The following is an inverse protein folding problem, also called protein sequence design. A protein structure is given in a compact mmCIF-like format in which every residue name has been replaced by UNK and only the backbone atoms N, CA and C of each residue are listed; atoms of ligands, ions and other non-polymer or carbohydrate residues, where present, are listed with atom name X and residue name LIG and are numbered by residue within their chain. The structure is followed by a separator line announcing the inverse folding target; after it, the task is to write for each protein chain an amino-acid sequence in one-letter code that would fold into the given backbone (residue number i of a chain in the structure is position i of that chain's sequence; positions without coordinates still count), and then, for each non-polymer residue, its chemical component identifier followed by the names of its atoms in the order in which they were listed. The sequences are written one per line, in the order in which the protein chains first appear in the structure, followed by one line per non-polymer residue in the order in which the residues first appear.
data_IF_226276004598
#
_entry.id   IF_226276004598
#
_cell.length_a   1.000
_cell.length_b   1.000
_cell.length_c   1.000
_cell.angle_alpha   90.00
_cell.angle_beta   90.00
_cell.angle_gamma   90.00
#
_symmetry.space_group_name_H-M   'P 1'
#
loop_
_entity.id
_entity.type
_entity.pdbx_description
1 polymer ?
#
# COMPACT_ATOMS: atom_id res chain seq x y z
N UNK A 1 -29.70 12.69 31.36
CA UNK A 1 -29.32 13.28 30.28
C UNK A 1 -27.93 12.82 30.42
N UNK A 2 -27.44 12.42 29.03
CA UNK A 2 -26.17 11.78 28.60
C UNK A 2 -25.44 13.39 28.39
N UNK A 3 -24.19 13.72 29.67
CA UNK A 3 -23.49 15.00 29.75
C UNK A 3 -22.83 15.18 28.35
N UNK A 4 -22.57 16.60 27.85
CA UNK A 4 -21.64 16.88 27.06
C UNK A 4 -20.53 15.89 27.16
N UNK A 5 -19.58 16.04 28.48
CA UNK A 5 -18.81 15.15 28.29
C UNK A 5 -18.65 13.58 28.14
N UNK A 6 -19.95 13.25 28.12
CA UNK A 6 -20.19 11.61 27.85
C UNK A 6 -19.65 11.37 26.08
N UNK A 7 -20.11 12.76 25.60
CA UNK A 7 -20.02 12.42 24.22
C UNK A 7 -18.61 13.11 23.92
N UNK A 8 -18.11 14.02 24.25
CA UNK A 8 -16.56 14.12 24.12
C UNK A 8 -15.56 13.02 24.33
N UNK A 9 -15.49 12.09 25.61
CA UNK A 9 -15.12 10.59 25.66
C UNK A 9 -15.40 9.98 24.43
N UNK A 10 -16.32 9.95 24.21
CA UNK A 10 -17.03 8.62 23.15
C UNK A 10 -16.22 9.48 21.52
N UNK A 11 -15.90 10.67 21.50
CA UNK A 11 -15.43 10.73 20.28
C UNK A 11 -13.98 11.10 20.28
N UNK A 12 -13.63 10.68 21.16
CA UNK A 12 -12.05 10.61 21.15
C UNK A 12 -11.09 10.01 20.05
N UNK A 13 -11.83 8.96 19.52
CA UNK A 13 -11.65 7.73 17.76
C UNK A 13 -11.93 8.84 17.08
N UNK A 14 -11.99 9.84 16.83
CA UNK A 14 -13.09 10.10 15.99
C UNK A 14 -11.93 11.76 15.38
N UNK A 15 -11.47 12.35 16.80
CA UNK A 15 -10.47 13.69 16.39
C UNK A 15 -8.57 13.31 15.99
N UNK A 16 -8.61 11.81 16.37
CA UNK A 16 -7.45 11.19 15.78
C UNK A 16 -6.82 11.03 14.53
N UNK A 17 -7.67 10.61 13.77
CA UNK A 17 -7.92 10.24 12.33
C UNK A 17 -7.23 11.40 11.30
N UNK A 18 -7.86 12.37 11.71
CA UNK A 18 -7.03 13.95 11.05
C UNK A 18 -5.72 14.39 11.30
N UNK A 19 -5.06 13.80 12.37
CA UNK A 19 -3.75 14.24 13.02
C UNK A 19 -2.67 13.00 12.83
N UNK A 20 -3.24 12.15 12.75
CA UNK A 20 -1.85 10.90 12.40
C UNK A 20 -1.42 11.22 11.11
N UNK A 21 0.02 10.88 11.03
CA UNK A 21 0.59 11.07 9.63
C UNK A 21 1.62 9.95 9.28
N UNK A 22 1.14 9.01 8.19
CA UNK A 22 2.17 7.76 8.43
C UNK A 22 3.65 8.59 7.93
N UNK A 23 4.33 7.61 8.84
CA UNK A 23 5.74 6.95 8.04
C UNK A 23 5.61 6.03 7.64
N UNK A 24 6.93 5.58 7.06
CA UNK A 24 7.13 4.16 6.56
C UNK A 24 7.04 3.39 7.61
N UNK A 25 7.59 3.98 9.23
CA UNK A 25 7.75 2.90 10.60
C UNK A 25 6.73 2.07 11.20
N UNK A 26 5.83 3.18 10.61
CA UNK A 26 4.12 3.19 11.58
C UNK A 26 3.06 2.88 10.58
N UNK A 27 3.13 3.01 9.03
CA UNK A 27 2.38 2.10 8.14
C UNK A 27 1.99 1.11 8.35
N UNK A 28 0.68 0.18 8.80
CA UNK A 28 0.73 -1.21 8.69
C UNK A 28 1.01 -2.08 7.05
N UNK A 29 1.80 -3.35 7.60
CA UNK A 29 1.62 -4.31 6.74
C UNK A 29 0.62 -4.98 6.16
N UNK A 30 -0.35 -4.90 5.50
CA UNK A 30 -1.29 -5.63 5.54
C UNK A 30 -1.28 -7.17 5.49
N UNK A 31 -0.04 -7.26 4.92
CA UNK A 31 0.37 -9.09 5.14
C UNK A 31 0.52 -9.97 6.55
N UNK A 32 0.55 -8.71 7.41
CA UNK A 32 1.31 -9.05 9.16
C UNK A 32 0.22 -8.08 9.88
N UNK A 33 -0.81 -7.32 9.33
CA UNK A 33 -1.42 -6.74 10.04
C UNK A 33 -3.10 -5.84 9.36
N UNK A 34 -3.51 -7.25 8.78
CA UNK A 34 -4.62 -6.85 7.88
C UNK A 34 -5.85 -5.84 8.80
N UNK A 35 -6.25 -6.11 9.99
CA UNK A 35 -6.62 -5.70 10.91
C UNK A 35 -6.50 -3.75 10.60
N UNK A 36 -5.14 -3.90 11.00
CA UNK A 36 -4.63 -2.14 11.08
C UNK A 36 -5.01 -1.40 9.66
N UNK A 37 -4.70 -2.39 8.72
CA UNK A 37 -4.95 -1.94 7.71
C UNK A 37 -6.29 -2.03 6.86
N UNK A 38 -7.39 -2.03 7.18
CA UNK A 38 -8.74 -2.07 8.05
C UNK A 38 -9.51 -2.79 6.59
N UNK A 39 -8.36 -4.21 5.97
CA UNK A 39 -8.70 -5.26 5.45
C UNK A 39 -8.87 -6.48 5.77
N UNK A 40 -9.43 -7.79 4.87
CA UNK A 40 -9.54 -9.16 5.32
C UNK A 40 -8.25 -9.38 5.28
N UNK A 41 -7.90 -10.47 5.92
CA UNK A 41 -6.90 -11.62 5.81
C UNK A 41 -6.20 -11.80 4.55
N UNK A 42 -5.17 -11.94 4.25
CA UNK A 42 -4.44 -12.27 3.06
C UNK A 42 -4.40 -11.27 1.74
N UNK A 43 -5.32 -10.01 2.57
CA UNK A 43 -5.61 -8.85 1.42
C UNK A 43 -3.63 -8.52 1.41
N UNK A 44 -3.79 -7.33 0.27
CA UNK A 44 -2.49 -6.80 -0.35
C UNK A 44 -2.80 -5.30 -0.48
N UNK A 45 -4.34 -5.11 0.08
CA UNK A 45 -4.65 -3.87 0.08
C UNK A 45 -4.06 -3.18 1.25
N UNK A 46 -4.57 -2.06 1.99
CA UNK A 46 -4.33 -1.29 3.02
C UNK A 46 -4.87 -0.20 3.07
N UNK A 47 -5.68 0.50 3.71
CA UNK A 47 -6.87 1.76 4.14
C UNK A 47 -6.68 2.00 5.77
N UNK A 48 -5.56 2.29 6.36
CA UNK A 48 -5.76 2.33 7.92
C UNK A 48 -6.65 3.89 7.94
N UNK A 49 -6.96 4.44 7.28
CA UNK A 49 -7.73 6.22 7.47
C UNK A 49 -8.89 5.66 7.09
N UNK A 50 -9.32 4.55 6.24
CA UNK A 50 -10.66 4.49 6.16
C UNK A 50 -11.67 5.62 4.81
N UNK A 51 -10.56 5.69 3.75
CA UNK A 51 -10.50 6.26 2.80
C UNK A 51 -11.95 5.88 1.84
N UNK A 52 -11.92 4.42 2.03
CA UNK A 52 -12.50 3.31 1.35
C UNK A 52 -14.07 3.21 1.99
N UNK A 53 -15.33 2.75 1.45
CA UNK A 53 -16.24 1.66 2.20
C UNK A 53 -15.91 0.36 2.51
N UNK A 54 -16.39 -0.58 3.03
CA UNK A 54 -16.47 -1.87 3.19
C UNK A 54 -16.27 -2.41 1.60
N UNK A 55 -17.49 -2.21 1.78
CA UNK A 55 -17.75 -2.56 0.27
C UNK A 55 -16.58 -2.47 -0.95
N UNK A 56 -16.30 -1.25 -1.28
CA UNK A 56 -15.29 -1.11 -2.05
C UNK A 56 -13.69 -1.56 -1.36
N UNK A 57 -13.69 -1.59 -0.30
CA UNK A 57 -12.36 -2.53 -0.12
C UNK A 57 -12.35 -4.17 -0.07
N UNK A 58 -13.89 -4.61 -0.25
CA UNK A 58 -13.32 -6.17 -0.79
C UNK A 58 -13.84 -6.20 -2.01
N UNK A 59 -14.26 -5.02 -3.03
CA UNK A 59 -14.21 -5.06 -4.18
C UNK A 59 -13.07 -5.27 -5.51
N UNK A 60 -12.27 -3.91 -4.56
CA UNK A 60 -10.75 -3.74 -5.00
C UNK A 60 -10.00 -4.63 -4.55
N UNK A 61 -10.35 -5.45 -3.43
CA UNK A 61 -9.22 -6.82 -3.20
C UNK A 61 -9.60 -7.73 -4.46
N UNK A 62 -10.97 -8.37 -4.11
CA UNK A 62 -11.26 -8.71 -5.23
C UNK A 62 -10.12 -9.17 -6.95
N UNK A 63 -10.86 -7.39 -7.27
CA UNK A 63 -9.55 -7.38 -8.19
C UNK A 63 -7.95 -7.21 -7.75
N UNK A 64 -7.98 -6.84 -7.24
CA UNK A 64 -6.17 -6.94 -6.70
C UNK A 64 -6.09 -8.68 -7.22
N UNK A 65 -6.76 -9.44 -6.33
CA UNK A 65 -6.44 -10.85 -6.61
C UNK A 65 -6.83 -11.72 -8.23
N UNK A 66 -7.59 -11.05 -8.81
CA UNK A 66 -7.77 -11.30 -10.14
C UNK A 66 -6.67 -10.93 -10.95
N UNK A 67 -6.04 -9.58 -10.96
CA UNK A 67 -4.97 -9.57 -11.62
C UNK A 67 -3.65 -9.95 -11.26
N UNK A 68 -3.50 -10.29 -9.94
CA UNK A 68 -1.88 -10.85 -9.47
C UNK A 68 -2.23 -12.27 -9.99
N UNK A 69 -3.59 -13.19 -10.03
CA UNK A 69 -3.75 -14.59 -11.08
C UNK A 69 -3.50 -13.98 -12.70
N UNK A 70 -4.01 -13.17 -13.40
CA UNK A 70 -3.46 -12.47 -14.54
C UNK A 70 -2.24 -12.44 -14.84
N UNK A 71 -1.73 -12.15 -14.30
CA UNK A 71 -0.46 -11.53 -14.24
C UNK A 71 0.56 -12.99 -14.56
N UNK A 72 0.55 -13.72 -13.21
CA UNK A 72 0.94 -15.05 -13.20
C UNK A 72 0.84 -15.76 -14.38
N UNK A 73 -0.53 -16.32 -15.07
CA UNK A 73 -1.29 -16.78 -15.40
C UNK A 73 -0.48 -16.41 -17.25
N UNK A 74 -0.07 -15.03 -17.49
CA UNK A 74 -0.08 -14.34 -18.37
C UNK A 74 1.97 -14.49 -18.85
N UNK A 75 2.83 -14.97 -17.95
CA UNK A 75 4.41 -15.11 -17.68
C UNK A 75 4.56 -13.97 -17.96
N UNK A 76 4.06 -12.74 -17.34
CA UNK A 76 4.92 -11.86 -17.83
C UNK A 76 6.37 -11.71 -18.04
N UNK A 77 7.20 -11.14 -18.99
CA UNK A 77 8.22 -10.86 -19.45
C UNK A 77 9.20 -10.43 -18.16
N UNK A 78 10.51 -10.67 -18.14
CA UNK A 78 11.08 -10.14 -17.29
C UNK A 78 12.11 -9.50 -18.20
N UNK A 79 13.27 -8.35 -18.11
CA UNK A 79 14.06 -7.86 -18.25
C UNK A 79 15.13 -8.84 -18.60
N UNK A 80 15.93 -8.56 -19.65
CA UNK A 80 17.26 -9.06 -20.06
C UNK A 80 18.21 -9.07 -18.51
N UNK A 81 18.33 -8.17 -17.40
CA UNK A 81 18.98 -7.89 -16.33
C UNK A 81 18.58 -8.72 -15.32
N UNK A 82 17.71 -9.61 -15.46
CA UNK A 82 17.06 -10.50 -14.54
C UNK A 82 17.97 -12.03 -14.12
N UNK A 83 18.05 -12.26 -13.04
CA UNK A 83 18.36 -13.53 -12.60
C UNK A 83 17.79 -14.87 -13.20
N UNK A 84 18.80 -15.67 -13.75
CA UNK A 84 18.74 -16.90 -14.41
C UNK A 84 17.17 -17.75 -13.82
N UNK A 85 17.68 -17.46 -12.77
CA UNK A 85 16.40 -18.33 -11.47
C UNK A 85 14.73 -17.64 -12.23
N UNK A 86 14.96 -16.36 -12.12
CA UNK A 86 13.72 -15.62 -12.28
C UNK A 86 12.83 -15.96 -13.51
N UNK A 87 13.71 -16.19 -14.45
CA UNK A 87 13.10 -16.55 -16.07
C UNK A 87 12.29 -17.61 -16.05
N UNK A 88 12.36 -18.51 -15.33
CA UNK A 88 10.98 -19.69 -14.98
C UNK A 88 10.39 -19.66 -13.73
N UNK A 89 10.55 -18.84 -13.11
CA UNK A 89 9.69 -18.24 -11.93
C UNK A 89 8.24 -18.90 -11.72
N UNK A 90 8.31 -19.67 -10.90
CA UNK A 90 6.51 -19.75 -10.12
C UNK A 90 5.99 -18.84 -9.62
N UNK A 91 6.55 -17.76 -9.11
CA UNK A 91 6.03 -16.90 -8.16
C UNK A 91 5.51 -15.75 -8.99
N UNK A 92 4.13 -15.51 -8.90
CA UNK A 92 3.07 -14.64 -9.31
C UNK A 92 3.64 -12.91 -9.49
N UNK A 93 3.32 -12.19 -9.80
CA UNK A 93 3.58 -10.93 -9.65
C UNK A 93 3.02 -10.07 -8.08
N UNK A 94 3.23 -9.53 -7.20
CA UNK A 94 2.49 -8.86 -5.84
C UNK A 94 2.24 -8.02 -6.52
N UNK A 95 0.81 -7.51 -5.85
CA UNK A 95 0.28 -6.01 -6.28
C UNK A 95 -0.26 -5.79 -4.79
N UNK A 96 0.44 -4.24 -4.62
CA UNK A 96 0.35 -4.21 -3.41
C UNK A 96 -0.60 -2.53 -3.60
N UNK A 97 -2.11 -2.43 -2.79
CA UNK A 97 -2.36 -1.05 -2.96
C UNK A 97 -2.59 -0.51 -1.77
N UNK A 98 -1.95 0.87 -1.78
CA UNK A 98 -1.74 1.22 -0.01
C UNK A 98 -2.47 2.60 0.04
N UNK A 99 -3.44 2.70 0.68
CA UNK A 99 -4.12 4.09 0.50
C UNK A 99 -3.85 5.04 2.42
N UNK A 100 -3.55 6.14 1.99
CA UNK A 100 -3.23 7.49 3.16
C UNK A 100 -3.83 8.38 2.94
N UNK A 101 -4.51 8.88 3.59
CA UNK A 101 -4.81 10.53 4.07
C UNK A 101 -3.72 11.78 3.84
N UNK A 102 -2.72 11.39 5.27
CA UNK A 102 -1.32 11.93 4.98
C UNK A 102 -0.04 11.27 4.95
N UNK A 103 0.40 11.55 4.66
CA UNK A 103 2.06 10.91 5.22
C UNK A 103 3.07 12.12 5.94
N UNK A 104 4.03 12.05 6.90
CA UNK A 104 4.84 12.67 7.49
C UNK A 104 5.88 13.38 6.66
N UNK A 105 5.88 14.44 6.75
CA UNK A 105 7.16 15.24 5.97
C UNK A 105 7.75 16.09 6.45
N UNK A 106 8.82 16.65 6.59
CA UNK A 106 10.33 17.16 6.97
C UNK A 106 10.04 18.79 7.60
N UNK A 107 9.31 19.21 6.33
CA UNK A 107 8.63 20.38 6.29
C UNK A 107 6.98 21.35 6.85
N UNK A 108 5.81 19.71 7.01
CA UNK A 108 4.60 20.02 6.73
C UNK A 108 4.19 21.15 6.01
N UNK A 109 5.04 21.41 4.87
CA UNK A 109 4.76 21.96 3.43
C UNK A 109 3.65 20.94 3.07
N UNK A 110 3.16 21.11 1.81
CA UNK A 110 2.50 20.15 0.73
C UNK A 110 3.59 19.16 -0.02
N UNK A 111 3.05 18.10 0.26
CA UNK A 111 3.50 16.72 -0.21
C UNK A 111 3.85 16.44 -1.85
N UNK A 112 5.06 16.44 -2.18
CA UNK A 112 6.06 16.52 -2.82
C UNK A 112 6.32 14.96 -3.63
N UNK A 113 6.16 14.42 -4.99
CA UNK A 113 6.43 13.54 -5.72
C UNK A 113 7.75 13.01 -5.17
N UNK A 114 8.56 13.76 -4.77
CA UNK A 114 9.77 12.94 -3.68
C UNK A 114 9.40 12.56 -2.48
N UNK A 115 8.72 13.24 -2.00
CA UNK A 115 8.10 12.65 -0.33
C UNK A 115 7.64 11.37 -1.16
N UNK A 116 6.66 11.36 -1.82
CA UNK A 116 6.02 9.59 -1.86
C UNK A 116 6.85 8.71 -2.56
N UNK A 117 7.92 9.03 -3.68
CA UNK A 117 8.51 8.64 -3.89
C UNK A 117 9.88 7.75 -2.79
N UNK A 118 10.28 8.56 -1.71
CA UNK A 118 10.90 7.89 -0.61
C UNK A 118 9.90 7.18 -0.15
N UNK A 119 8.77 7.53 0.43
CA UNK A 119 7.73 7.03 1.17
C UNK A 119 7.60 5.42 0.64
N UNK A 120 7.08 5.44 -0.91
CA UNK A 120 6.91 4.07 -1.45
C UNK A 120 8.20 3.40 -1.61
N UNK A 121 9.75 3.92 -1.20
CA UNK A 121 10.96 2.90 -1.33
C UNK A 121 10.92 2.48 -0.13
N UNK A 122 10.32 3.05 0.88
CA UNK A 122 11.09 2.71 2.36
C UNK A 122 9.85 1.68 2.79
N UNK A 123 8.83 2.31 2.35
CA UNK A 123 7.73 0.97 2.54
C UNK A 123 8.04 -0.32 1.81
N UNK A 124 8.47 -0.26 0.54
CA UNK A 124 8.81 -1.43 -0.27
C UNK A 124 10.28 -2.48 0.54
N UNK A 125 11.22 -1.83 1.10
CA UNK A 125 12.15 -1.83 2.22
C UNK A 125 11.55 -2.31 3.50
N UNK A 126 10.93 -1.64 3.85
CA UNK A 126 10.22 -2.13 4.88
C UNK A 126 9.28 -3.72 4.96
N UNK A 127 8.68 -4.20 3.61
CA UNK A 127 7.59 -4.70 3.89
C UNK A 127 8.70 -6.06 3.29
N UNK A 128 9.92 -5.82 3.00
CA UNK A 128 11.07 -7.28 2.48
C UNK A 128 10.40 -7.29 0.96
N UNK A 129 9.76 -6.40 0.29
CA UNK A 129 9.80 -6.53 -1.21
C UNK A 129 11.15 -6.43 -2.10
N UNK A 130 11.86 -5.74 -1.51
CA UNK A 130 13.31 -5.56 -2.10
C UNK A 130 14.08 -7.13 -2.18
N UNK A 131 13.86 -7.56 -0.71
CA UNK A 131 14.32 -9.29 -0.77
C UNK A 131 13.75 -10.50 -1.31
N UNK A 132 12.67 -10.06 -1.90
CA UNK A 132 12.17 -11.01 -3.45
C UNK A 132 13.32 -11.40 -4.13
N UNK A 133 13.35 -12.84 -3.99
CA UNK A 133 14.33 -13.41 -4.97
C UNK A 133 14.36 -12.85 -6.61
N UNK A 134 12.94 -12.74 -6.87
CA UNK A 134 12.80 -11.84 -8.38
C UNK A 134 12.34 -10.51 -8.40
N UNK A 135 11.74 -10.02 -7.14
CA UNK A 135 11.91 -8.71 -6.91
C UNK A 135 10.03 -8.60 -7.63
N UNK A 136 9.07 -9.76 -7.84
CA UNK A 136 8.27 -9.16 -8.66
C UNK A 136 6.78 -8.63 -8.40
N UNK A 137 7.17 -7.33 -8.19
CA UNK A 137 6.48 -6.29 -7.26
C UNK A 137 5.50 -5.04 -8.22
N UNK A 138 4.34 -5.17 -7.92
CA UNK A 138 3.66 -3.63 -8.20
C UNK A 138 3.30 -2.93 -6.66
N UNK A 139 3.63 -1.80 -6.46
CA UNK A 139 3.22 -1.27 -5.20
C UNK A 139 2.61 0.20 -5.68
N UNK A 140 1.37 0.31 -5.36
CA UNK A 140 0.45 1.15 -5.80
C UNK A 140 0.04 2.21 -4.19
N UNK A 141 0.09 3.11 -4.24
CA UNK A 141 -0.11 4.40 -3.32
C UNK A 141 -0.58 5.99 -3.33
N UNK A 142 -1.97 5.98 -2.58
CA UNK A 142 -2.59 7.08 -2.74
C UNK A 142 -2.34 8.26 -1.98
N UNK A 143 -1.98 8.99 -2.05
CA UNK A 143 -2.40 10.29 -1.12
C UNK A 143 -3.10 10.96 -0.86
N UNK A 144 -4.56 11.22 -0.15
CA UNK A 144 -5.19 12.24 -0.05
C UNK A 144 -4.77 13.22 -0.05
N UNK A 145 -4.41 14.00 0.68
CA UNK A 145 -3.52 15.20 1.10
C UNK A 145 -2.57 15.80 -0.66
N UNK A 146 -1.89 14.52 -1.01
CA UNK A 146 -1.21 15.28 -1.87
C UNK A 146 -2.14 15.08 -3.05
N UNK A 147 -3.30 14.69 -3.29
CA UNK A 147 -3.87 14.13 -5.03
C UNK A 147 -3.59 14.12 -5.62
N UNK A 148 -2.19 12.97 -5.43
CA UNK A 148 -1.49 11.96 -6.04
C UNK A 148 -1.35 10.63 -6.20
N UNK A 149 -0.75 9.85 -6.74
CA UNK A 149 -0.70 8.91 -6.97
C UNK A 149 1.00 8.25 -6.91
N UNK A 150 1.20 6.91 -6.57
CA UNK A 150 2.68 6.75 -6.50
C UNK A 150 2.85 5.45 -7.02
N UNK A 151 3.14 5.10 -8.27
CA UNK A 151 3.42 3.85 -8.65
C UNK A 151 5.22 3.27 -8.81
N UNK A 152 5.06 2.29 -8.11
CA UNK A 152 6.61 1.53 -8.23
C UNK A 152 6.30 0.10 -8.80
N UNK A 153 6.90 -0.28 -9.82
CA UNK A 153 7.16 -1.41 -10.15
C UNK A 153 8.70 -1.62 -10.03
N UNK A 154 9.18 -3.08 -10.01
CA UNK A 154 10.30 -3.54 -10.13
C UNK A 154 10.71 -3.43 -11.35
N UNK A 155 12.44 -3.54 -11.51
CA UNK A 155 13.39 -3.15 -12.61
C UNK A 155 13.31 -3.94 -13.25
N UNK A 156 12.62 -4.99 -12.92
CA UNK A 156 13.06 -6.57 -13.47
C UNK A 156 11.48 -6.88 -14.36
N UNK A 157 10.33 -5.81 -14.56
CA UNK A 157 9.37 -6.65 -15.36
C UNK A 157 9.53 -5.68 -16.32
N UNK A 158 9.11 -5.61 -17.41
CA UNK A 158 9.57 -5.07 -18.62
C UNK A 158 8.84 -4.37 -19.14
N UNK A 159 8.86 -3.17 -19.41
CA UNK A 159 7.06 -2.27 -19.74
C UNK A 159 7.47 -2.32 -21.61
N UNK A 160 6.18 -2.33 -22.18
CA UNK A 160 6.20 -2.34 -23.68
C UNK A 160 6.00 -0.39 -23.89
#
# INVERSE_FOLDING_TARGET
MLSLLSLLLASGTVLRADTERWTPLNYPNPKNNHTACNTQENSTLCDPDHILTDQWRTEINQNIQKQMKRLTEANVPLSEKAPVECINRTEGVLVYVLLAKRIWTLNNQSITGNDLTKFGDDLAKQYGLNDLSCQTFLLLIGIEDAKLAYVRVTSLIKYY
#
